data_IF_577631025208
#
_entry.id   IF_577631025208
#
_cell.length_a   1.000
_cell.length_b   1.000
_cell.length_c   1.000
_cell.angle_alpha   90.00
_cell.angle_beta   90.00
_cell.angle_gamma   90.00
#
_symmetry.space_group_name_H-M   'P 1'
#
loop_
_entity.id
_entity.type
_entity.pdbx_description
1 polymer ?
#
# COMPACT_ATOMS: atom_id res chain seq x y z
N UNK A 1 -32.89 -72.09 -11.65
CA UNK A 1 -33.09 -72.89 -10.37
C UNK A 1 -31.80 -72.81 -9.33
N UNK A 2 -32.04 -72.40 -7.67
CA UNK A 2 -31.43 -72.39 -6.68
C UNK A 2 -29.97 -72.48 -6.12
N UNK A 3 -29.41 -71.56 -5.33
CA UNK A 3 -29.06 -71.12 -4.14
C UNK A 3 -28.26 -72.30 -3.76
N UNK A 4 -26.92 -71.75 -2.83
CA UNK A 4 -26.85 -71.14 -1.89
C UNK A 4 -25.76 -70.77 -1.51
N UNK A 5 -25.61 -69.57 -0.91
CA UNK A 5 -25.08 -68.88 0.56
C UNK A 5 -24.35 -68.94 1.30
N UNK A 6 -23.11 -68.33 1.42
CA UNK A 6 -22.37 -68.11 2.86
C UNK A 6 -21.92 -66.75 2.81
N UNK A 7 -22.54 -66.48 4.14
CA UNK A 7 -22.09 -65.28 5.09
C UNK A 7 -21.14 -65.27 5.68
N UNK A 8 -19.99 -64.08 5.86
CA UNK A 8 -19.14 -63.94 6.99
C UNK A 8 -18.97 -62.24 6.76
N UNK A 9 -19.15 -61.38 7.84
CA UNK A 9 -19.22 -60.14 8.26
C UNK A 9 -17.80 -59.57 8.36
N UNK A 10 -17.11 -58.98 7.87
CA UNK A 10 -16.16 -58.15 8.91
C UNK A 10 -16.04 -56.41 8.13
N UNK A 11 -16.65 -55.12 8.47
CA UNK A 11 -16.37 -53.52 8.25
C UNK A 11 -14.86 -53.83 8.70
N UNK A 12 -14.65 -52.66 8.15
CA UNK A 12 -13.82 -51.45 8.43
C UNK A 12 -14.62 -50.10 8.67
N UNK A 13 -14.42 -49.25 9.46
CA UNK A 13 -14.81 -48.11 10.22
C UNK A 13 -15.06 -46.66 8.99
N UNK A 14 -15.99 -46.07 9.12
CA UNK A 14 -16.10 -44.85 8.45
C UNK A 14 -15.58 -43.60 9.08
N UNK A 15 -14.58 -43.67 8.71
CA UNK A 15 -13.57 -42.59 8.40
C UNK A 15 -13.88 -41.27 7.67
N UNK A 16 -15.13 -40.27 8.29
CA UNK A 16 -15.63 -39.26 7.32
C UNK A 16 -14.86 -38.22 7.36
N UNK A 17 -13.78 -38.18 6.37
CA UNK A 17 -12.77 -36.69 6.85
C UNK A 17 -13.69 -35.73 6.23
N UNK A 18 -14.25 -34.85 6.90
CA UNK A 18 -15.13 -33.56 6.73
C UNK A 18 -13.96 -32.86 7.01
N UNK A 19 -13.52 -31.94 6.17
CA UNK A 19 -12.25 -31.00 6.32
C UNK A 19 -13.40 -29.56 5.78
N UNK A 20 -13.81 -28.94 6.61
CA UNK A 20 -14.24 -27.79 6.28
C UNK A 20 -12.90 -27.11 5.80
N UNK A 21 -12.85 -26.48 4.23
CA UNK A 21 -12.24 -25.76 3.18
C UNK A 21 -12.87 -24.43 3.55
N UNK A 22 -13.34 -23.70 4.74
CA UNK A 22 -13.95 -22.68 5.10
C UNK A 22 -12.84 -21.80 5.72
N UNK A 23 -12.24 -20.68 5.00
CA UNK A 23 -11.38 -19.20 5.93
C UNK A 23 -9.79 -19.90 5.88
N UNK A 24 -9.38 -19.61 4.67
CA UNK A 24 -8.00 -18.54 4.48
C UNK A 24 -8.19 -17.48 5.72
N UNK A 25 -8.04 -17.69 7.02
CA UNK A 25 -7.44 -16.17 7.71
C UNK A 25 -5.91 -16.75 7.90
N UNK A 26 -5.32 -15.73 7.29
CA UNK A 26 -3.85 -15.91 7.50
C UNK A 26 -3.35 -15.30 8.63
N UNK A 27 -3.37 -16.34 9.73
CA UNK A 27 -2.66 -16.53 11.10
C UNK A 27 -1.36 -16.30 10.61
N UNK A 28 -0.78 -14.82 10.68
CA UNK A 28 0.59 -14.49 10.35
C UNK A 28 1.53 -15.30 12.05
N UNK A 29 2.27 -16.49 11.65
CA UNK A 29 2.77 -17.00 12.65
C UNK A 29 3.15 -15.92 13.77
N UNK A 30 3.65 -15.96 14.78
CA UNK A 30 4.35 -15.42 15.65
C UNK A 30 5.40 -15.32 15.19
N UNK A 31 6.73 -16.60 14.62
CA UNK A 31 7.68 -16.61 13.42
C UNK A 31 7.82 -15.72 12.56
N UNK A 32 6.63 -15.32 11.92
CA UNK A 32 6.86 -14.80 10.52
C UNK A 32 6.48 -13.11 10.88
N UNK A 33 5.68 -12.80 12.31
CA UNK A 33 5.69 -11.65 12.64
C UNK A 33 7.03 -11.20 13.16
N UNK A 34 7.97 -11.83 13.97
CA UNK A 34 9.24 -11.40 14.30
C UNK A 34 10.30 -11.34 12.86
N UNK A 35 10.24 -12.23 11.96
CA UNK A 35 10.72 -12.43 10.70
C UNK A 35 10.70 -10.89 9.90
N UNK A 36 9.76 -10.62 10.03
CA UNK A 36 8.84 -8.92 9.65
C UNK A 36 9.79 -8.23 10.52
N UNK A 37 9.67 -7.86 11.79
CA UNK A 37 10.24 -7.21 12.52
C UNK A 37 12.00 -6.74 12.24
N UNK A 38 12.18 -8.03 12.11
CA UNK A 38 13.90 -8.23 11.95
C UNK A 38 14.12 -7.55 10.77
N UNK A 39 13.94 -7.81 9.71
CA UNK A 39 13.63 -7.25 8.46
C UNK A 39 13.59 -5.67 8.24
N UNK A 40 11.96 -5.55 8.71
CA UNK A 40 11.96 -3.71 9.11
C UNK A 40 13.59 -3.10 9.76
N UNK A 41 13.67 -3.65 11.15
CA UNK A 41 14.79 -3.14 11.61
C UNK A 41 15.89 -3.14 11.41
N UNK A 42 16.01 -4.30 10.52
CA UNK A 42 17.48 -3.90 8.95
C UNK A 42 17.13 -2.91 8.20
N UNK A 43 16.12 -2.63 8.09
CA UNK A 43 15.77 -1.74 6.40
C UNK A 43 16.02 -0.06 7.56
N UNK A 44 15.49 -0.36 8.23
CA UNK A 44 15.66 1.17 8.90
C UNK A 44 17.27 1.03 9.80
N UNK A 45 18.05 0.38 10.05
CA UNK A 45 19.21 0.52 10.29
C UNK A 45 20.36 1.00 8.68
N UNK A 46 20.04 0.30 7.72
CA UNK A 46 20.40 0.48 6.60
C UNK A 46 20.42 2.35 5.47
N UNK A 47 18.75 2.53 6.24
CA UNK A 47 18.70 3.54 5.61
C UNK A 47 19.01 5.04 6.51
N UNK A 48 19.46 4.72 8.42
CA UNK A 48 20.22 5.50 8.53
C UNK A 48 22.03 5.42 8.34
N UNK A 49 22.44 4.33 7.80
CA UNK A 49 24.15 4.12 7.45
C UNK A 49 23.96 4.88 6.33
N UNK A 50 22.77 4.98 5.49
CA UNK A 50 22.73 5.72 4.34
C UNK A 50 22.92 7.24 4.20
N UNK A 51 21.92 7.48 5.00
CA UNK A 51 21.94 9.23 5.43
C UNK A 51 23.50 9.87 6.44
N UNK A 52 23.56 8.46 7.03
CA UNK A 52 24.96 9.13 7.60
C UNK A 52 25.82 8.92 6.97
N UNK A 53 25.88 8.65 5.65
CA UNK A 53 27.33 8.80 4.56
C UNK A 53 26.30 9.76 3.25
N UNK A 54 25.53 11.17 3.78
CA UNK A 54 24.93 11.66 3.21
C UNK A 54 23.99 10.86 1.73
N UNK A 55 23.66 9.70 1.71
CA UNK A 55 22.67 9.90 0.71
C UNK A 55 21.32 9.66 1.57
N UNK A 56 20.70 10.93 0.16
CA UNK A 56 19.62 11.42 0.48
C UNK A 56 18.30 10.20 -0.58
N UNK A 57 17.13 10.34 -0.38
CA UNK A 57 16.16 9.28 -1.18
C UNK A 57 15.79 10.42 -2.57
N UNK A 58 16.18 9.03 -3.52
CA UNK A 58 15.84 9.86 -4.84
C UNK A 58 14.74 10.31 -4.66
N UNK A 59 14.75 11.86 -5.62
CA UNK A 59 13.51 12.02 -6.38
C UNK A 59 13.18 10.87 -7.69
N UNK A 60 12.20 10.82 -7.98
CA UNK A 60 11.41 10.36 -9.16
C UNK A 60 10.76 11.43 -9.75
N UNK A 61 10.75 10.90 -11.25
CA UNK A 61 10.16 11.97 -11.94
C UNK A 61 9.10 11.72 -12.84
N UNK A 62 8.56 12.24 -12.71
CA UNK A 62 6.65 11.18 -12.90
C UNK A 62 5.64 12.19 -13.79
N UNK A 63 5.40 11.55 -14.60
CA UNK A 63 4.16 11.72 -15.34
C UNK A 63 2.71 11.47 -14.93
N UNK A 64 1.96 13.47 -14.96
CA UNK A 64 0.37 12.78 -14.43
C UNK A 64 0.27 12.77 -15.85
N UNK A 65 -0.49 11.18 -15.40
CA UNK A 65 -1.31 10.57 -16.37
C UNK A 65 -3.17 10.52 -15.73
N UNK A 66 -3.76 9.42 -16.76
CA UNK A 66 -5.45 9.24 -16.41
C UNK A 66 -6.13 10.89 -16.32
N UNK A 67 -5.45 11.83 -16.38
CA UNK A 67 -6.52 13.13 -16.84
C UNK A 67 -7.29 13.85 -18.61
N UNK A 68 -8.38 14.32 -18.23
CA UNK A 68 -8.69 14.75 -19.24
C UNK A 68 -7.99 16.26 -19.66
N UNK A 69 -7.65 16.98 -18.74
CA UNK A 69 -7.38 18.49 -18.59
C UNK A 69 -5.65 18.54 -17.37
N UNK A 70 -6.92 18.19 -16.25
CA UNK A 70 -5.72 18.70 -15.04
C UNK A 70 -5.90 17.76 -13.69
N UNK A 71 -5.08 17.46 -13.20
CA UNK A 71 -5.34 16.99 -11.37
C UNK A 71 -4.72 17.81 -10.22
N UNK A 72 -5.88 17.90 -9.44
CA UNK A 72 -5.62 18.35 -8.28
C UNK A 72 -4.67 18.27 -7.70
N UNK A 73 -4.12 19.12 -6.88
CA UNK A 73 -2.63 19.38 -6.29
C UNK A 73 -3.12 19.67 -4.61
N UNK A 74 -3.17 18.84 -3.85
CA UNK A 74 -3.56 19.21 -2.32
C UNK A 74 -2.68 19.39 -1.10
N UNK A 75 -3.25 20.34 -0.73
CA UNK A 75 -1.72 20.33 0.72
C UNK A 75 -1.74 19.31 1.88
N UNK A 76 -3.04 18.62 2.01
CA UNK A 76 -2.92 17.50 2.93
C UNK A 76 -3.67 16.38 1.80
N UNK A 77 -3.14 14.96 1.79
CA UNK A 77 -3.42 14.16 1.15
C UNK A 77 -4.50 13.64 1.31
N UNK A 78 -5.83 14.26 0.85
CA UNK A 78 -7.15 14.07 0.80
C UNK A 78 -7.90 15.51 0.13
N UNK A 79 -9.08 15.10 -0.25
CA UNK A 79 -9.99 15.87 -0.96
C UNK A 79 -10.88 16.41 -0.03
N UNK A 80 -10.82 18.18 -0.24
CA UNK A 80 -11.23 18.39 1.36
C UNK A 80 -10.84 18.28 2.54
N UNK A 81 -11.55 19.01 3.34
CA UNK A 81 -11.40 18.67 5.21
C UNK A 81 -11.03 19.96 5.64
N UNK A 82 -11.54 20.09 7.16
CA UNK A 82 -10.89 21.47 7.82
C UNK A 82 -9.44 21.87 7.57
N UNK A 83 -9.06 22.89 7.15
CA UNK A 83 -7.84 23.80 6.81
C UNK A 83 -7.40 22.60 5.63
N UNK A 84 -7.84 21.72 5.10
CA UNK A 84 -7.38 21.52 3.94
C UNK A 84 -7.60 21.95 2.65
N UNK A 85 -6.81 22.55 1.64
CA UNK A 85 -7.29 22.78 -0.09
C UNK A 85 -6.07 22.38 -1.03
N UNK A 86 -6.90 22.89 -2.27
CA UNK A 86 -5.86 22.55 -3.50
C UNK A 86 -4.98 24.12 -2.98
N UNK A 87 -3.58 23.69 -3.40
CA UNK A 87 -3.08 23.94 -3.45
C UNK A 87 -2.75 24.76 -5.24
N UNK A 88 -2.89 23.89 -6.11
CA UNK A 88 -2.75 24.44 -7.69
C UNK A 88 -3.61 23.05 -8.39
N UNK A 89 -4.14 23.23 -9.66
CA UNK A 89 -4.28 21.90 -10.95
C UNK A 89 -2.90 21.89 -11.54
N UNK A 90 -2.49 20.75 -11.94
CA UNK A 90 -1.60 20.38 -12.75
C UNK A 90 -2.37 19.97 -13.78
N UNK A 91 -1.94 20.18 -15.21
CA UNK A 91 -1.94 19.71 -16.39
C UNK A 91 -1.55 18.20 -16.87
N UNK A 92 -2.19 17.36 -17.43
CA UNK A 92 -1.36 16.07 -17.62
C UNK A 92 0.19 16.18 -18.50
N UNK A 93 1.40 15.63 -18.08
CA UNK A 93 2.62 16.36 -18.60
C UNK A 93 3.58 14.65 -19.07
N UNK A 94 4.58 15.06 -19.58
CA UNK A 94 5.43 13.57 -20.09
C UNK A 94 6.74 14.39 -18.99
N UNK A 95 7.04 13.85 -17.88
CA UNK A 95 8.04 13.69 -16.76
C UNK A 95 8.60 14.70 -16.59
N UNK A 96 7.75 15.55 -16.38
CA UNK A 96 8.22 16.78 -15.52
C UNK A 96 7.80 17.33 -14.05
N UNK A 97 7.01 16.21 -13.09
CA UNK A 97 7.37 16.35 -12.14
C UNK A 97 7.70 15.62 -11.24
N UNK A 98 8.65 16.40 -10.10
CA UNK A 98 9.78 15.66 -9.21
C UNK A 98 8.53 15.49 -7.96
N UNK A 99 8.93 13.89 -7.08
CA UNK A 99 7.90 13.32 -6.17
C UNK A 99 8.76 13.06 -5.80
N UNK A 100 8.88 13.04 -4.08
CA UNK A 100 9.98 12.02 -3.15
C UNK A 100 9.66 11.23 -2.48
N UNK A 101 8.32 11.03 -1.70
CA UNK A 101 7.35 9.89 -1.01
C UNK A 101 6.11 9.89 -1.32
N UNK A 102 5.45 8.86 -0.85
CA UNK A 102 4.06 8.25 -0.97
C UNK A 102 2.83 8.99 0.49
N UNK A 103 2.46 8.71 0.98
CA UNK A 103 1.30 8.47 1.86
C UNK A 103 0.24 8.04 1.63
N UNK A 104 -0.38 6.84 2.75
CA UNK A 104 -1.71 5.93 1.71
C UNK A 104 -3.16 7.71 3.19
N UNK A 105 -4.11 7.43 1.82
CA UNK A 105 -4.96 7.74 2.05
C UNK A 105 -6.17 7.65 1.69
N UNK A 106 -7.08 8.29 1.74
CA UNK A 106 -8.51 8.73 0.32
C UNK A 106 -8.24 7.83 -0.68
N UNK A 107 -9.02 7.08 -0.67
CA UNK A 107 -9.03 6.18 -2.27
C UNK A 107 -9.70 7.00 -2.79
N UNK A 108 -8.63 6.92 -4.44
CA UNK A 108 -8.75 7.54 -5.68
C UNK A 108 -8.69 6.91 -6.90
N UNK A 109 -9.57 6.00 -7.46
CA UNK A 109 -9.85 5.66 -8.27
C UNK A 109 -9.18 4.22 -8.21
N UNK A 110 -9.17 3.01 -6.98
CA UNK A 110 -8.73 2.40 -6.13
C UNK A 110 -7.56 2.26 -5.67
N UNK A 111 -6.77 3.46 -6.01
CA UNK A 111 -5.54 3.70 -5.49
C UNK A 111 -5.30 4.70 -4.34
N UNK A 112 -5.22 4.03 -3.11
CA UNK A 112 -4.80 4.71 -2.14
C UNK A 112 -3.53 5.56 -2.16
N UNK A 113 -2.69 5.96 -3.08
CA UNK A 113 -1.26 6.54 -2.62
C UNK A 113 -1.48 7.82 -2.87
N UNK A 114 -0.86 8.78 -1.88
CA UNK A 114 -1.27 10.04 -2.50
C UNK A 114 0.65 10.42 -2.38
N UNK A 115 0.92 11.18 -3.61
CA UNK A 115 2.21 11.22 -3.94
C UNK A 115 2.69 12.94 -3.32
N UNK A 116 3.87 13.11 -2.85
CA UNK A 116 3.83 14.77 -2.64
C UNK A 116 5.27 15.14 -3.93
N UNK A 117 4.87 16.08 -4.01
CA UNK A 117 5.31 16.59 -5.37
C UNK A 117 6.36 17.99 -5.12
N UNK A 118 7.43 18.11 -4.81
CA UNK A 118 8.05 18.45 -4.03
C UNK A 118 8.85 19.88 -4.01
N UNK A 119 8.74 20.33 -5.64
CA UNK A 119 8.69 21.57 -5.47
C UNK A 119 7.16 22.41 -6.23
N UNK A 120 6.30 21.35 -5.00
CA UNK A 120 4.85 22.18 -5.76
C UNK A 120 4.39 22.43 -4.34
N UNK A 121 4.92 21.24 -3.19
CA UNK A 121 4.56 21.57 -1.66
C UNK A 121 3.12 20.67 -1.39
N UNK A 122 2.88 20.06 -2.50
CA UNK A 122 1.55 19.51 -1.90
C UNK A 122 1.49 17.73 -2.41
N UNK A 123 0.60 16.99 -2.50
CA UNK A 123 0.18 15.84 -2.71
C UNK A 123 -0.68 15.87 -3.97
N UNK A 124 -0.81 14.92 -5.09
CA UNK A 124 -1.39 14.27 -5.85
C UNK A 124 -1.55 13.05 -5.63
N UNK A 125 -2.97 12.50 -6.00
CA UNK A 125 -3.46 11.22 -5.71
C UNK A 125 -2.77 10.25 -6.89
N UNK A 126 -2.02 9.26 -6.20
CA UNK A 126 -1.18 7.84 -7.17
C UNK A 126 -1.94 7.07 -8.12
N UNK A 127 -3.45 7.77 -8.29
CA UNK A 127 -4.13 7.65 -9.30
C UNK A 127 -3.68 7.83 -10.78
N UNK A 128 -3.43 9.20 -10.56
CA UNK A 128 -2.84 9.98 -11.71
C UNK A 128 -1.06 10.08 -11.66
N UNK A 129 -0.56 9.67 -11.29
CA UNK A 129 1.06 9.26 -11.19
C UNK A 129 1.52 8.36 -12.19
N UNK A 130 2.08 8.49 -13.27
CA UNK A 130 2.57 7.07 -13.75
C UNK A 130 3.25 5.68 -12.69
N UNK A 131 3.73 5.20 -13.59
CA UNK A 131 4.08 3.59 -12.70
C UNK A 131 5.81 3.80 -12.52
N UNK A 132 6.29 5.22 -13.01
CA UNK A 132 7.63 5.58 -12.40
C UNK A 132 7.20 5.77 -10.56
N UNK A 133 6.14 6.66 -10.40
CA UNK A 133 5.70 6.96 -9.27
C UNK A 133 5.69 5.76 -8.34
N UNK A 134 5.27 4.66 -8.14
CA UNK A 134 5.00 3.89 -7.53
C UNK A 134 4.99 3.38 -6.25
N UNK A 135 4.59 3.52 -5.33
CA UNK A 135 4.97 3.56 -3.77
C UNK A 135 6.33 2.65 -3.65
N UNK A 136 6.69 1.76 -4.31
CA UNK A 136 7.78 0.94 -4.36
C UNK A 136 9.09 1.86 -4.19
N UNK A 137 9.07 2.54 -5.39
CA UNK A 137 10.20 3.95 -5.92
C UNK A 137 10.33 5.02 -5.23
N UNK A 138 8.60 5.84 -4.86
CA UNK A 138 8.72 6.72 -4.21
C UNK A 138 8.45 6.41 -2.62
N UNK A 139 8.47 5.20 -1.98
CA UNK A 139 8.55 4.97 -0.20
C UNK A 139 7.49 5.73 0.72
N UNK A 140 7.88 5.31 1.71
CA UNK A 140 6.58 6.87 3.17
C UNK A 140 7.52 7.63 2.92
N UNK A 141 6.73 9.00 2.71
CA UNK A 141 6.57 10.21 3.45
C UNK A 141 6.82 10.13 5.51
N UNK A 142 8.02 10.89 5.48
CA UNK A 142 8.78 10.52 6.79
C UNK A 142 7.72 11.49 7.59
N UNK A 143 7.00 12.71 6.65
CA UNK A 143 6.28 13.86 7.79
C UNK A 143 5.03 13.09 7.11
N UNK A 144 4.52 12.16 7.07
CA UNK A 144 2.90 11.01 7.21
C UNK A 144 2.34 11.69 8.10
N UNK A 145 2.58 11.00 9.78
CA UNK A 145 2.08 11.33 10.81
C UNK A 145 1.92 12.79 11.23
N UNK A 146 2.55 13.89 11.15
CA UNK A 146 2.51 14.91 11.14
C UNK A 146 1.33 15.47 10.62
N UNK A 147 1.10 15.48 8.95
CA UNK A 147 0.18 15.97 8.19
C UNK A 147 -0.92 15.21 8.56
N UNK A 148 -1.20 13.57 8.76
CA UNK A 148 -2.73 13.63 9.88
C UNK A 148 -3.15 13.95 10.96
N UNK A 149 -2.24 14.76 11.62
CA UNK A 149 -2.41 15.62 12.84
C UNK A 149 -3.07 16.80 12.45
N UNK A 150 -2.89 17.63 10.99
CA UNK A 150 -3.05 18.38 10.75
C UNK A 150 -4.76 18.83 9.86
N UNK A 151 -5.51 17.22 9.87
CA UNK A 151 -6.56 16.54 9.15
C UNK A 151 -6.43 15.94 8.30
N UNK A 152 -5.16 15.89 7.64
CA UNK A 152 -5.10 14.49 6.98
C UNK A 152 -5.98 13.24 6.90
N UNK A 153 -5.35 12.10 6.59
CA UNK A 153 -6.08 10.64 6.44
C UNK A 153 -5.99 10.21 7.80
N UNK A 154 -7.40 9.76 8.75
CA UNK A 154 -7.57 9.51 9.76
C UNK A 154 -7.27 7.98 9.92
N UNK A 155 -6.66 7.06 8.29
CA UNK A 155 -6.79 5.70 8.27
C UNK A 155 -5.26 5.21 8.46
N UNK A 156 -5.30 3.63 8.95
CA UNK A 156 -3.87 2.89 9.65
C UNK A 156 -3.51 2.54 7.83
N UNK A 157 -1.71 2.92 8.16
CA UNK A 157 -1.29 2.03 7.55
C UNK A 157 -1.03 0.77 7.14
N UNK A 158 -1.91 0.63 6.13
CA UNK A 158 -2.35 -1.30 5.89
C UNK A 158 -2.05 -1.17 4.15
#
# INVERSE_FOLDING_TARGET
>A
MKFSAILASALPPLSVISTPLVAVRDVATEASIEALRVKMASIASRDADARAIGLVKRYEHCDIVNVATTVDCWWLPKHGGNGNHKVESIAGTTNNIEFSCYTNCESVDGNTSWDWAVNRGCYVPGAYTDDTCTRANLGKCPFSATDRSYGGCSGPDT
#
